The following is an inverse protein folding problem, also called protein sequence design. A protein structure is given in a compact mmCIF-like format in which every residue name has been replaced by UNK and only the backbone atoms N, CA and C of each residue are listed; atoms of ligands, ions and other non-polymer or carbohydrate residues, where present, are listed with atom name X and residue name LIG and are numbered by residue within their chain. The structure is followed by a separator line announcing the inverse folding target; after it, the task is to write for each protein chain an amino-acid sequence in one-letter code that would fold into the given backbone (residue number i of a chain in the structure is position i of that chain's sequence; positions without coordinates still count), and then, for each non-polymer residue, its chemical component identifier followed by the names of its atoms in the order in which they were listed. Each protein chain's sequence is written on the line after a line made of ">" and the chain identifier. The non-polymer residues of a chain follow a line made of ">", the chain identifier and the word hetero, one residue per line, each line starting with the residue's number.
data_IF_596925962705
#
_entry.id   IF_596925962705
#
_cell.length_a   1.000
_cell.length_b   1.000
_cell.length_c   1.000
_cell.angle_alpha   90.00
_cell.angle_beta   90.00
_cell.angle_gamma   90.00
#
_symmetry.space_group_name_H-M   'P 1'
#
loop_
_entity.id
_entity.type
_entity.pdbx_description
1 polymer ?
#
# COMPACT_ATOMS: atom_id res chain seq x y z
N UNK A 1 -23.34 -59.32 61.15
CA UNK A 1 -22.47 -60.07 60.93
C UNK A 1 -22.13 -59.92 59.27
N UNK A 2 -22.69 -59.38 58.11
CA UNK A 2 -22.54 -59.27 56.98
C UNK A 2 -21.19 -58.42 56.75
N UNK A 3 -20.35 -57.77 57.56
CA UNK A 3 -19.56 -56.46 57.83
C UNK A 3 -18.39 -56.84 57.73
N UNK A 4 -18.14 -57.84 58.79
CA UNK A 4 -16.77 -58.51 58.97
C UNK A 4 -16.28 -59.38 57.71
N UNK A 5 -17.13 -60.03 56.98
CA UNK A 5 -16.60 -60.83 56.47
C UNK A 5 -16.38 -60.35 54.49
N UNK A 6 -16.42 -58.94 54.56
CA UNK A 6 -15.99 -58.53 53.23
C UNK A 6 -14.48 -57.33 53.48
N UNK A 7 -13.74 -57.49 54.86
CA UNK A 7 -12.63 -56.69 55.45
C UNK A 7 -11.77 -56.92 54.42
N UNK A 8 -11.95 -58.46 53.84
CA UNK A 8 -10.75 -58.53 52.87
C UNK A 8 -10.68 -58.03 51.63
N UNK A 9 -12.71 -57.89 51.33
CA UNK A 9 -12.89 -57.34 49.87
C UNK A 9 -12.33 -55.99 49.72
N UNK A 10 -12.72 -54.82 51.02
CA UNK A 10 -12.17 -53.84 50.87
C UNK A 10 -10.54 -53.43 50.79
N UNK A 11 -9.53 -54.74 51.80
CA UNK A 11 -8.47 -54.38 51.55
C UNK A 11 -7.90 -54.44 50.38
N UNK A 12 -8.54 -55.45 49.59
CA UNK A 12 -8.36 -55.69 48.20
C UNK A 12 -8.57 -54.88 46.92
N UNK A 13 -9.51 -53.78 47.52
CA UNK A 13 -10.11 -52.71 46.36
C UNK A 13 -9.46 -51.58 46.85
N UNK A 14 -8.47 -51.66 48.06
CA UNK A 14 -8.02 -50.35 48.21
C UNK A 14 -6.45 -50.26 47.75
N UNK A 15 -5.74 -51.87 47.86
CA UNK A 15 -4.33 -52.73 47.73
C UNK A 15 -4.57 -52.05 45.67
N UNK A 16 -5.62 -52.94 44.50
CA UNK A 16 -5.91 -52.32 43.41
C UNK A 16 -6.47 -51.57 43.63
N UNK A 17 -5.98 -50.32 43.46
CA UNK A 17 -5.60 -48.95 43.03
C UNK A 17 -5.50 -48.88 41.32
N UNK A 18 -6.56 -49.50 40.58
CA UNK A 18 -6.89 -49.75 39.80
C UNK A 18 -5.48 -49.32 38.62
N UNK A 19 -4.20 -49.56 38.13
CA UNK A 19 -2.89 -48.91 37.76
C UNK A 19 -3.45 -48.01 37.29
N UNK A 20 -3.67 -46.41 37.23
CA UNK A 20 -3.56 -45.30 36.53
C UNK A 20 -2.76 -45.22 35.31
N UNK A 21 -3.60 -46.21 33.93
CA UNK A 21 -3.08 -46.17 32.75
C UNK A 21 -2.77 -44.70 33.05
N UNK A 22 -1.81 -43.93 33.09
CA UNK A 22 -1.41 -42.44 32.87
C UNK A 22 -1.13 -42.60 31.45
N UNK A 23 -2.37 -42.79 30.53
CA UNK A 23 -2.45 -42.53 28.88
C UNK A 23 -1.50 -41.58 28.91
N UNK A 24 0.12 -41.52 28.92
CA UNK A 24 1.18 -40.98 28.61
C UNK A 24 0.81 -39.86 27.74
N UNK A 25 0.85 -38.35 27.74
CA UNK A 25 0.44 -37.17 27.14
C UNK A 25 1.11 -37.39 25.37
N UNK A 26 0.43 -38.43 24.53
CA UNK A 26 0.88 -38.63 23.39
C UNK A 26 0.85 -37.49 23.24
N UNK A 27 2.50 -36.90 22.37
CA UNK A 27 3.14 -35.42 21.64
C UNK A 27 3.61 -35.81 20.31
N UNK A 28 3.45 -35.60 19.54
CA UNK A 28 4.00 -35.81 17.73
C UNK A 28 5.79 -35.25 18.19
N UNK A 29 6.65 -36.27 18.26
CA UNK A 29 8.31 -36.12 18.19
C UNK A 29 8.52 -35.92 16.50
N UNK A 30 7.46 -35.25 15.19
CA UNK A 30 7.69 -35.33 13.95
C UNK A 30 8.23 -33.52 14.41
N UNK A 31 9.25 -33.46 13.19
CA UNK A 31 10.14 -32.14 13.19
C UNK A 31 8.40 -31.40 11.90
N UNK A 32 8.25 -30.03 12.66
CA UNK A 32 7.06 -29.21 12.04
C UNK A 32 8.11 -29.05 10.60
N UNK A 33 7.38 -29.48 9.45
CA UNK A 33 7.86 -28.80 8.05
C UNK A 33 6.67 -27.29 7.60
N UNK A 34 7.72 -26.63 7.43
CA UNK A 34 6.85 -24.92 6.63
C UNK A 34 6.47 -25.91 4.79
N UNK A 35 5.14 -26.04 5.26
CA UNK A 35 4.20 -26.22 3.75
C UNK A 35 4.35 -24.77 2.93
N UNK A 36 3.68 -24.34 3.44
CA UNK A 36 3.29 -23.00 2.70
C UNK A 36 3.61 -21.53 3.22
N UNK A 37 3.64 -20.67 2.44
CA UNK A 37 4.03 -19.26 3.37
C UNK A 37 2.67 -18.19 2.28
N UNK A 38 1.26 -17.86 2.66
CA UNK A 38 0.63 -17.64 2.10
C UNK A 38 0.38 -16.18 2.93
N UNK A 39 -0.07 -15.08 2.37
CA UNK A 39 -0.65 -13.98 2.34
C UNK A 39 -1.90 -14.27 3.03
N UNK A 40 -2.74 -13.77 3.48
CA UNK A 40 -4.48 -13.66 3.74
C UNK A 40 -4.68 -12.35 3.42
N UNK A 41 -5.69 -12.77 1.87
CA UNK A 41 -6.03 -11.40 1.71
C UNK A 41 -7.84 -11.22 1.65
N UNK A 42 -8.91 -10.31 2.38
CA UNK A 42 -10.19 -10.22 2.43
C UNK A 42 -10.85 -11.49 1.94
N UNK A 43 -11.91 -12.36 2.50
CA UNK A 43 -12.40 -13.77 2.34
C UNK A 43 -11.47 -14.38 2.17
N UNK A 44 -10.29 -14.19 2.20
CA UNK A 44 -9.48 -15.49 2.12
C UNK A 44 -8.83 -15.82 0.02
N UNK A 45 -8.91 -14.29 -0.20
CA UNK A 45 -8.56 -14.37 -1.62
C UNK A 45 -7.16 -14.79 -2.12
N UNK A 46 -6.99 -15.52 -3.12
CA UNK A 46 -5.90 -15.60 -4.00
C UNK A 46 -5.25 -14.04 -4.42
N UNK A 47 -3.84 -13.77 -4.47
CA UNK A 47 -3.44 -12.74 -4.97
C UNK A 47 -4.18 -12.46 -6.13
N UNK A 48 -4.25 -12.73 -7.02
CA UNK A 48 -4.81 -12.40 -8.44
C UNK A 48 -6.20 -12.19 -8.31
N UNK A 49 -6.98 -13.02 -7.80
CA UNK A 49 -8.66 -12.60 -7.36
C UNK A 49 -8.57 -11.21 -6.45
N UNK A 50 -7.67 -10.74 -5.73
CA UNK A 50 -7.73 -10.19 -5.02
C UNK A 50 -7.59 -8.64 -5.63
N UNK A 51 -6.76 -8.62 -6.95
CA UNK A 51 -6.41 -8.03 -7.58
C UNK A 51 -7.19 -7.96 -8.94
N UNK A 52 -8.04 -8.98 -9.46
CA UNK A 52 -9.46 -8.96 -10.26
C UNK A 52 -10.27 -8.05 -9.99
N UNK A 53 -11.05 -8.31 -8.12
CA UNK A 53 -11.96 -7.84 -7.46
C UNK A 53 -11.54 -6.31 -7.50
N UNK A 54 -10.26 -5.38 -7.23
CA UNK A 54 -9.87 -4.30 -7.07
C UNK A 54 -10.34 -4.26 -8.55
N UNK A 55 -9.85 -4.47 -8.89
CA UNK A 55 -10.51 -3.84 -10.98
C UNK A 55 -11.66 -3.66 -11.00
N UNK A 56 -12.77 -4.96 -10.83
CA UNK A 56 -13.83 -4.77 -11.06
C UNK A 56 -14.56 -3.29 -9.81
N UNK A 57 -14.37 -3.47 -8.85
CA UNK A 57 -14.11 -2.33 -7.73
C UNK A 57 -14.54 -1.03 -8.12
N UNK A 58 -13.42 -0.48 -9.06
CA UNK A 58 -12.90 0.90 -9.80
C UNK A 58 -13.43 0.73 -11.04
N UNK A 59 -13.92 -0.23 -11.71
CA UNK A 59 -14.34 -0.28 -13.22
C UNK A 59 -15.56 0.47 -12.43
N UNK A 60 -16.49 -0.29 -11.84
CA UNK A 60 -17.99 -0.20 -11.34
C UNK A 60 -18.50 1.09 -10.40
N UNK A 61 -17.32 1.80 -9.86
CA UNK A 61 -17.55 2.85 -9.03
C UNK A 61 -16.50 4.01 -9.82
N UNK A 62 -15.89 4.33 -10.27
CA UNK A 62 -15.55 5.50 -11.08
C UNK A 62 -15.73 6.44 -11.37
N UNK A 63 -17.69 6.21 -11.73
CA UNK A 63 -18.76 7.65 -11.78
C UNK A 63 -19.27 7.77 -10.65
N UNK A 64 -19.25 6.60 -9.50
CA UNK A 64 -20.24 7.22 -8.23
C UNK A 64 -19.30 7.92 -7.71
N UNK A 65 -17.44 7.75 -7.43
CA UNK A 65 -16.87 8.56 -6.40
C UNK A 65 -16.17 9.63 -6.96
N UNK A 66 -16.53 11.00 -7.05
CA UNK A 66 -15.83 12.05 -7.82
C UNK A 66 -14.37 11.83 -7.91
N UNK A 67 -13.82 11.89 -6.19
CA UNK A 67 -12.42 11.26 -5.86
C UNK A 67 -11.54 9.94 -7.39
N UNK A 68 -12.34 9.09 -7.54
CA UNK A 68 -11.95 8.13 -8.85
C UNK A 68 -11.95 8.66 -9.77
N UNK A 69 -12.86 9.45 -10.37
CA UNK A 69 -12.97 10.14 -11.48
C UNK A 69 -11.78 11.38 -11.91
N UNK A 70 -11.56 11.88 -11.09
CA UNK A 70 -10.77 12.66 -10.77
C UNK A 70 -9.05 11.91 -11.14
N UNK A 71 -8.80 10.66 -10.71
CA UNK A 71 -8.38 9.72 -10.60
C UNK A 71 -7.83 9.46 -12.22
N UNK A 72 -9.05 9.30 -12.41
CA UNK A 72 -8.99 8.49 -13.88
C UNK A 72 -8.65 9.63 -15.32
N UNK A 73 -9.41 10.87 -15.06
CA UNK A 73 -9.49 12.27 -15.73
C UNK A 73 -8.78 12.74 -15.78
N UNK A 74 -8.05 13.31 -14.70
CA UNK A 74 -7.53 14.93 -14.54
C UNK A 74 -6.61 14.37 -13.46
N UNK A 75 -5.98 13.71 -13.34
CA UNK A 75 -5.36 13.00 -12.19
C UNK A 75 -4.07 14.29 -11.99
N UNK A 76 -4.10 15.33 -12.34
CA UNK A 76 -3.05 16.31 -12.24
C UNK A 76 -3.56 17.39 -11.10
N UNK A 77 -4.58 17.13 -11.19
CA UNK A 77 -5.53 18.40 -9.92
C UNK A 77 -6.46 17.58 -8.96
N UNK A 78 -5.34 16.53 -8.51
CA UNK A 78 -5.68 15.69 -7.25
C UNK A 78 -5.06 16.68 -5.88
N UNK A 79 -5.90 16.71 -5.23
CA UNK A 79 -5.32 17.11 -3.68
C UNK A 79 -5.16 16.27 -2.93
N UNK A 80 -4.21 16.63 -2.10
CA UNK A 80 -4.31 15.65 -0.45
C UNK A 80 -5.27 15.45 -0.02
N UNK A 81 -6.35 16.03 0.10
CA UNK A 81 -8.00 16.13 0.38
C UNK A 81 -8.47 14.86 -0.35
N UNK A 82 -8.48 15.09 -1.25
CA UNK A 82 -9.03 13.30 -2.26
C UNK A 82 -8.50 12.25 -2.17
N UNK A 83 -6.39 12.31 -2.32
CA UNK A 83 -5.97 10.87 -1.84
C UNK A 83 -6.15 10.43 -0.23
N UNK A 84 -6.76 11.65 0.59
CA UNK A 84 -7.18 10.83 1.45
C UNK A 84 -8.13 10.03 1.89
N UNK A 85 -9.57 11.06 1.36
CA UNK A 85 -10.63 10.26 1.01
C UNK A 85 -10.48 8.97 0.32
N UNK A 86 -9.90 9.15 -0.95
CA UNK A 86 -9.72 7.73 -1.72
C UNK A 86 -8.93 6.35 -0.83
N UNK A 87 -8.25 6.61 -0.05
CA UNK A 87 -7.77 5.85 0.67
C UNK A 87 -8.58 5.34 1.68
N UNK A 88 -9.60 6.00 2.19
CA UNK A 88 -10.40 5.78 3.08
C UNK A 88 -11.67 4.47 2.58
N UNK A 89 -11.72 5.39 1.55
CA UNK A 89 -13.33 4.62 0.45
C UNK A 89 -12.54 2.97 0.43
N UNK A 90 -10.92 3.04 -0.38
CA UNK A 90 -10.31 1.60 -0.56
C UNK A 90 -10.15 1.00 0.58
N UNK A 91 -9.81 2.02 1.87
CA UNK A 91 -9.58 0.87 3.25
C UNK A 91 -10.74 0.24 3.90
N UNK A 92 -12.13 1.04 3.62
CA UNK A 92 -13.48 0.48 3.76
C UNK A 92 -13.53 -1.12 3.21
N UNK A 93 -13.44 -1.10 1.89
CA UNK A 93 -13.59 -2.21 0.99
C UNK A 93 -12.71 -2.90 0.92
N UNK A 94 -11.38 -2.91 1.75
CA UNK A 94 -10.37 -3.97 1.74
C UNK A 94 -9.39 -3.55 1.19
N UNK A 95 -9.31 -2.70 0.12
CA UNK A 95 -8.09 -2.37 -0.35
C UNK A 95 -6.94 -1.53 0.32
N UNK A 96 -6.19 -2.12 0.65
CA UNK A 96 -4.86 -1.17 0.72
C UNK A 96 -3.83 -0.86 0.14
N UNK A 97 -3.24 -0.18 0.08
CA UNK A 97 -1.79 0.21 -0.54
C UNK A 97 -0.99 -0.58 -0.37
N UNK A 98 -0.73 -1.57 0.95
CA UNK A 98 0.44 -2.59 1.21
C UNK A 98 -0.28 -3.56 0.77
N UNK A 99 -1.38 -3.90 0.88
CA UNK A 99 -2.28 -5.29 0.34
C UNK A 99 -1.88 -5.30 -1.07
N UNK A 100 -2.37 -4.25 -1.72
CA UNK A 100 -2.44 -4.40 -3.02
C UNK A 100 -1.01 -4.43 -4.12
N UNK A 101 0.18 -3.95 -3.05
CA UNK A 101 1.87 -4.55 -3.71
C UNK A 101 2.03 -5.56 -3.02
N UNK A 102 1.56 -5.93 -2.45
CA UNK A 102 1.78 -7.43 -2.14
C UNK A 102 1.39 -7.95 -2.88
N UNK A 103 0.50 -8.09 -3.08
CA UNK A 103 -1.16 -9.27 -4.38
C UNK A 103 -0.14 -8.96 -5.75
N UNK A 104 0.36 -7.85 -5.93
CA UNK A 104 0.90 -7.74 -6.98
C UNK A 104 2.00 -8.15 -7.23
N UNK A 105 2.98 -8.05 -6.21
CA UNK A 105 4.73 -8.77 -6.03
C UNK A 105 4.35 -10.09 -6.43
N UNK A 106 3.32 -11.22 -5.57
CA UNK A 106 2.81 -12.55 -5.53
C UNK A 106 2.42 -12.62 -7.00
N UNK A 107 2.10 -11.99 -7.87
CA UNK A 107 1.49 -12.94 -8.90
C UNK A 107 2.21 -12.15 -10.24
N UNK A 108 3.30 -11.06 -9.70
CA UNK A 108 4.29 -10.71 -10.87
C UNK A 108 5.74 -11.58 -10.72
N UNK A 109 5.73 -12.18 -9.50
CA UNK A 109 7.42 -12.04 -8.70
C UNK A 109 8.28 -11.10 -9.00
N UNK A 110 7.54 -10.05 -9.03
CA UNK A 110 8.83 -8.27 -9.19
C UNK A 110 8.47 -7.35 -7.84
N UNK A 111 9.23 -6.56 -7.62
CA UNK A 111 9.66 -5.83 -6.29
C UNK A 111 8.55 -4.29 -6.98
N UNK A 112 7.30 -4.55 -7.25
CA UNK A 112 7.03 -2.81 -7.61
C UNK A 112 6.40 -2.37 -6.26
N UNK A 113 6.87 -1.27 -5.75
CA UNK A 113 5.90 -0.58 -5.13
C UNK A 113 5.50 0.54 -5.93
N UNK A 114 4.18 0.41 -5.91
CA UNK A 114 3.12 1.64 -6.20
C UNK A 114 2.25 2.40 -5.47
N UNK A 115 1.76 3.80 -5.81
CA UNK A 115 0.79 4.25 -5.29
C UNK A 115 -0.17 4.16 -5.52
N UNK A 116 -1.18 4.36 -4.82
CA UNK A 116 -2.61 4.20 -4.79
C UNK A 116 -3.22 4.63 -6.15
N UNK A 117 -2.48 6.03 -6.59
CA UNK A 117 -2.71 6.37 -7.77
C UNK A 117 -2.82 5.38 -8.88
N UNK A 118 -1.43 5.12 -9.50
CA UNK A 118 -1.10 3.83 -9.55
C UNK A 118 -1.82 2.80 -10.14
N UNK A 119 -1.82 2.49 -8.43
CA UNK A 119 -3.11 0.96 -8.81
C UNK A 119 -4.33 1.27 -9.54
N UNK A 120 -5.16 2.55 -9.20
CA UNK A 120 -6.29 2.69 -9.77
C UNK A 120 -6.04 3.11 -11.07
N UNK A 121 -5.04 3.80 -11.86
CA UNK A 121 -4.95 3.85 -13.17
C UNK A 121 -4.75 2.96 -14.03
N UNK A 122 -3.87 2.09 -13.15
CA UNK A 122 -3.86 0.36 -14.12
C UNK A 122 -5.16 -0.02 -13.78
N UNK A 123 -5.87 -0.26 -12.89
CA UNK A 123 -7.39 -1.19 -12.48
C UNK A 123 -7.99 -0.43 -14.01
N UNK A 124 -7.91 1.26 -13.88
CA UNK A 124 -9.08 1.42 -14.55
C UNK A 124 -8.96 1.93 -16.15
N UNK A 125 -7.64 2.02 -15.76
CA UNK A 125 -7.39 2.43 -17.97
C UNK A 125 -6.50 1.16 -18.48
N UNK A 126 -6.28 -0.12 -17.42
CA UNK A 126 -5.49 -1.38 -18.01
C UNK A 126 -3.61 -1.30 -18.47
N UNK A 127 -3.52 -0.36 -18.01
CA UNK A 127 -1.77 0.17 -18.40
C UNK A 127 -1.29 -0.73 -17.63
N UNK A 128 0.47 -0.82 -18.30
CA UNK A 128 1.21 -1.53 -17.14
C UNK A 128 1.49 -0.71 -15.70
N UNK A 129 1.41 -0.99 -14.49
CA UNK A 129 1.80 -1.05 -13.51
C UNK A 129 3.03 -0.35 -13.28
N UNK A 130 3.54 0.63 -12.97
CA UNK A 130 4.65 2.06 -13.16
C UNK A 130 4.76 1.78 -10.85
N UNK A 131 6.32 1.89 -10.85
CA UNK A 131 6.82 1.46 -9.17
C UNK A 131 6.67 3.86 -9.21
N UNK A 132 6.74 3.71 -7.51
CA UNK A 132 6.43 4.77 -7.46
C UNK A 132 7.52 5.60 -7.80
N UNK A 133 9.05 5.70 -7.31
CA UNK A 133 10.26 5.78 -7.47
C UNK A 133 9.85 6.36 -9.54
N UNK A 134 10.36 5.11 -9.78
CA UNK A 134 10.75 5.23 -11.10
C UNK A 134 9.80 6.22 -12.05
N UNK A 135 7.86 6.52 -11.50
CA UNK A 135 7.65 7.48 -12.14
C UNK A 135 7.31 8.69 -11.64
N UNK A 136 8.33 8.78 -10.85
CA UNK A 136 8.76 10.45 -10.72
C UNK A 136 10.33 10.87 -11.01
N UNK A 137 10.94 9.93 -10.86
CA UNK A 137 12.21 9.71 -12.32
C UNK A 137 12.12 10.07 -13.71
N UNK A 138 11.17 9.43 -14.10
CA UNK A 138 11.02 9.60 -15.20
C UNK A 138 10.38 11.03 -15.68
N UNK A 139 9.54 11.47 -14.89
CA UNK A 139 8.93 12.36 -15.13
C UNK A 139 9.67 13.93 -15.06
N UNK A 140 10.62 13.95 -13.69
CA UNK A 140 11.61 14.81 -13.91
C UNK A 140 12.91 14.64 -14.11
N UNK A 141 12.98 13.78 -14.91
CA UNK A 141 14.09 13.62 -15.95
C UNK A 141 13.19 14.20 -17.28
N UNK A 142 12.57 13.81 -17.80
CA UNK A 142 11.74 14.64 -18.71
C UNK A 142 11.56 16.27 -18.86
N UNK A 143 11.21 16.24 -17.49
CA UNK A 143 11.09 18.05 -17.41
C UNK A 143 12.27 18.94 -17.29
N UNK A 144 13.55 17.95 -17.34
CA UNK A 144 14.67 18.32 -17.10
C UNK A 144 15.37 18.11 -18.50
N UNK A 145 14.69 17.67 -19.44
CA UNK A 145 15.42 17.73 -20.71
C UNK A 145 14.38 18.50 -21.26
N UNK A 146 12.86 19.22 -21.23
CA UNK A 146 12.56 19.72 -21.98
C UNK A 146 12.78 21.25 -21.80
N UNK A 147 13.32 22.04 -21.11
CA UNK A 147 14.15 23.19 -20.93
C UNK A 147 15.19 23.11 -20.62
N UNK A 148 15.48 24.41 -20.72
CA UNK A 148 16.98 25.17 -19.94
C UNK A 148 17.12 25.84 -18.65
N UNK A 149 17.31 24.14 -18.14
CA UNK A 149 17.77 24.92 -16.70
C UNK A 149 18.88 25.89 -16.06
N UNK A 150 18.87 26.87 -15.17
CA UNK A 150 20.08 26.94 -14.24
C UNK A 150 20.37 26.50 -12.98
N UNK A 151 21.85 26.31 -12.68
CA UNK A 151 21.59 26.28 -11.46
C UNK A 151 20.82 26.14 -9.99
N UNK A 152 20.15 27.25 -9.86
CA UNK A 152 18.86 27.68 -8.76
C UNK A 152 17.90 26.64 -9.00
N UNK A 153 17.27 26.74 -10.20
CA UNK A 153 15.98 25.92 -11.29
C UNK A 153 16.65 24.48 -10.73
N UNK A 154 17.68 24.20 -10.94
CA UNK A 154 17.96 22.56 -10.80
C UNK A 154 17.99 22.23 -9.36
N UNK A 155 18.57 22.77 -8.45
CA UNK A 155 18.29 23.11 -6.99
C UNK A 155 16.84 22.68 -6.36
N UNK A 156 15.64 24.03 -7.41
CA UNK A 156 14.37 23.70 -6.67
C UNK A 156 13.78 22.28 -7.22
N UNK A 157 13.72 22.19 -8.53
CA UNK A 157 13.18 20.70 -8.98
C UNK A 157 13.86 19.66 -8.71
N UNK A 158 15.03 19.59 -8.20
CA UNK A 158 15.90 18.41 -7.55
C UNK A 158 15.35 18.38 -5.81
N UNK A 159 14.68 19.05 -5.15
CA UNK A 159 13.57 19.58 -3.95
C UNK A 159 12.64 18.76 -4.22
N UNK A 160 12.10 19.61 -4.88
CA UNK A 160 11.04 18.83 -5.78
C UNK A 160 10.74 17.11 -5.80
N UNK A 161 11.61 16.78 -7.01
CA UNK A 161 12.31 15.60 -6.82
C UNK A 161 12.05 14.84 -5.31
N UNK A 162 12.77 15.37 -4.69
CA UNK A 162 13.14 14.58 -3.05
C UNK A 162 11.66 14.66 -2.38
N UNK A 163 10.67 15.40 -2.47
CA UNK A 163 9.44 16.11 -1.53
C UNK A 163 8.48 14.59 -2.58
N UNK A 164 8.27 14.49 -3.93
CA UNK A 164 7.87 13.49 -4.83
C UNK A 164 7.86 12.47 -4.17
N UNK A 165 9.33 12.19 -3.97
CA UNK A 165 9.58 10.43 -3.05
C UNK A 165 8.73 10.22 -2.23
N UNK A 166 8.68 11.54 -1.17
CA UNK A 166 7.66 11.35 0.17
C UNK A 166 6.64 11.40 0.00
N UNK A 167 5.80 12.17 -0.79
CA UNK A 167 4.58 12.47 -0.96
C UNK A 167 3.93 12.54 -2.54
N UNK A 168 3.13 11.51 -2.88
CA UNK A 168 2.59 11.29 -4.12
C UNK A 168 1.98 12.56 -5.27
N UNK A 169 2.27 13.41 -4.29
CA UNK A 169 1.13 15.09 -4.92
C UNK A 169 2.13 16.18 -4.40
N UNK A 170 2.08 16.99 -5.10
CA UNK A 170 2.52 18.07 -5.02
C UNK A 170 1.95 19.42 -5.93
N UNK A 171 0.86 20.11 -5.07
CA UNK A 171 0.13 21.26 -5.18
C UNK A 171 1.26 22.69 -5.06
N UNK A 172 0.92 24.14 -5.43
CA UNK A 172 0.93 25.31 -5.23
C UNK A 172 1.16 25.64 -3.89
N UNK A 173 -0.01 25.26 -3.08
CA UNK A 173 0.13 25.60 -1.77
C UNK A 173 1.30 24.30 -0.85
N UNK A 174 1.69 23.37 -1.45
CA UNK A 174 3.02 22.76 -0.47
C UNK A 174 4.16 23.33 -0.67
N UNK A 175 3.82 24.25 -1.87
CA UNK A 175 5.20 25.01 -1.85
C UNK A 175 5.66 26.33 -1.11
N UNK A 176 4.78 26.49 0.09
CA UNK A 176 4.41 27.70 0.79
C UNK A 176 4.73 26.86 2.64
N UNK A 177 4.57 25.54 2.75
CA UNK A 177 4.77 24.53 3.29
C UNK A 177 6.56 24.08 3.62
N UNK A 178 7.02 23.62 4.70
CA UNK A 178 7.99 22.69 4.52
C UNK A 178 8.22 21.23 3.61
N UNK A 179 9.44 20.96 3.11
CA UNK A 179 10.72 22.30 3.10
C UNK A 179 11.16 23.48 2.23
N UNK A 180 10.22 23.82 1.57
CA UNK A 180 10.21 25.03 0.85
C UNK A 180 9.89 26.34 1.46
N UNK A 181 9.19 26.30 2.47
CA UNK A 181 8.87 27.50 3.02
C UNK A 181 10.53 27.96 4.11
N UNK A 182 10.86 26.88 3.92
CA UNK A 182 12.15 27.40 4.76
C UNK A 182 13.56 27.68 3.90
N UNK A 183 13.52 27.83 2.26
CA UNK A 183 14.13 28.57 1.72
C UNK A 183 13.45 29.32 0.68
N UNK A 184 12.23 29.80 1.56
CA UNK A 184 11.58 31.50 1.22
C UNK A 184 10.35 31.20 -0.02
N UNK A 185 9.61 29.47 0.46
CA UNK A 185 8.67 28.94 -0.42
C UNK A 185 8.15 29.57 -1.65
N UNK A 186 7.04 29.34 -1.85
CA UNK A 186 6.30 30.05 -3.24
C UNK A 186 6.84 31.22 -3.94
N UNK A 187 7.06 32.07 -3.31
CA UNK A 187 7.54 34.04 -3.46
C UNK A 187 9.05 33.47 -4.44
N UNK A 188 10.11 32.57 -3.34
CA UNK A 188 11.42 32.53 -3.87
C UNK A 188 11.23 31.63 -5.26
N UNK A 189 10.87 30.40 -5.45
CA UNK A 189 10.39 30.11 -6.64
C UNK A 189 9.75 30.53 -7.67
N UNK A 190 9.28 31.66 -7.60
CA UNK A 190 8.47 32.00 -8.67
C UNK A 190 9.65 33.24 -9.62
N UNK A 191 10.45 33.36 -8.04
CA UNK A 191 11.46 34.84 -8.78
C UNK A 191 12.29 33.97 -9.37
N UNK A 192 13.11 32.75 -8.73
CA UNK A 192 13.92 31.46 -9.40
C UNK A 192 13.20 30.85 -11.03
N UNK A 193 12.01 31.24 -11.66
CA UNK A 193 10.96 30.18 -12.61
C UNK A 193 10.72 31.64 -13.02
N UNK A 194 10.85 32.96 -13.23
CA UNK A 194 10.28 33.89 -14.04
C UNK A 194 9.14 34.31 -13.79
N UNK A 195 8.22 34.01 -12.72
CA UNK A 195 6.87 33.89 -12.74
C UNK A 195 5.95 32.91 -13.31
N UNK A 196 6.49 31.47 -13.35
CA UNK A 196 5.97 30.39 -14.79
C UNK A 196 6.07 29.21 -13.48
N UNK A 197 6.09 29.13 -12.04
CA UNK A 197 6.41 27.94 -11.41
C UNK A 197 5.17 27.14 -11.59
N UNK A 198 3.99 28.11 -11.76
CA UNK A 198 2.28 27.48 -12.05
C UNK A 198 2.64 26.29 -12.90
N UNK A 199 3.31 26.75 -14.20
CA UNK A 199 2.92 25.99 -15.47
C UNK A 199 3.85 24.80 -15.42
N UNK A 200 5.54 25.22 -14.88
CA UNK A 200 6.39 24.20 -14.51
C UNK A 200 5.77 22.95 -13.40
N UNK A 201 5.08 23.51 -12.32
CA UNK A 201 4.06 22.02 -11.81
C UNK A 201 3.04 21.44 -12.32
N UNK A 202 2.38 22.15 -13.03
CA UNK A 202 1.14 22.02 -14.24
C UNK A 202 1.99 20.50 -15.27
N UNK A 203 2.95 21.03 -16.20
CA UNK A 203 3.97 20.44 -17.05
C UNK A 203 4.09 18.65 -16.17
N UNK A 204 4.87 18.82 -14.84
CA UNK A 204 5.67 18.15 -14.57
C UNK A 204 4.41 17.11 -13.91
N UNK A 205 2.87 17.83 -13.03
CA UNK A 205 1.85 16.72 -12.87
C UNK A 205 1.53 15.86 -14.21
N UNK A 206 1.76 16.75 -15.36
CA UNK A 206 1.31 15.95 -16.76
C UNK A 206 2.08 14.80 -16.83
N UNK A 207 3.30 15.12 -16.91
CA UNK A 207 4.32 13.78 -16.89
C UNK A 207 4.62 12.63 -15.86
N UNK A 208 4.07 12.78 -14.84
CA UNK A 208 3.60 11.89 -13.94
C UNK A 208 2.75 11.06 -13.71
N UNK A 209 1.38 11.31 -14.92
CA UNK A 209 0.63 10.88 -14.93
C UNK A 209 0.02 10.62 -16.36
N UNK A 210 0.83 11.42 -17.62
CA UNK A 210 0.76 11.26 -18.77
C UNK A 210 0.66 9.72 -19.47
#
# INVERSE_FOLDING_TARGET
>A
EEFEDNATLWEFLDREKGRSVVYGTLYSDHVDVLQEVSHAYEKNLKPKDYIDSFTEYIQSNMNGVEALKIVCTKPASLTRSDLKELRIILDQEGFNKVKLNTAYKDVTNQEIVADIIAHIRTAALGNTLVGHEDRIKGAVERLRSSHQWNSAQLKWINNIEKQLLKESIITLEDLNKPPFSMDGGLRMLDKAFKGETKQIIEELNQYLYA
#
